data_IF_640051987736
#
_entry.id   IF_640051987736
#
_cell.length_a   1.000
_cell.length_b   1.000
_cell.length_c   1.000
_cell.angle_alpha   90.00
_cell.angle_beta   90.00
_cell.angle_gamma   90.00
#
_symmetry.space_group_name_H-M   'P 1'
#
loop_
_entity.id
_entity.type
_entity.pdbx_description
1 polymer ?
#
# COMPACT_ATOMS: atom_id res chain seq x y z
N UNK A 1 15.18 -5.25 0.81
CA UNK A 1 16.17 -4.17 0.60
C UNK A 1 16.57 -3.84 2.36
N UNK A 2 17.48 -3.81 2.95
CA UNK A 2 18.16 -2.74 4.10
C UNK A 2 17.71 -1.51 4.32
N UNK A 3 17.57 -0.56 5.01
CA UNK A 3 17.53 0.93 5.06
C UNK A 3 19.14 1.21 5.20
N UNK A 4 19.86 1.68 5.33
CA UNK A 4 21.05 2.43 5.02
C UNK A 4 21.47 3.09 6.91
N UNK A 5 22.55 3.19 6.89
CA UNK A 5 22.82 3.31 8.24
C UNK A 5 22.43 5.19 8.43
N UNK A 6 22.52 5.67 7.25
CA UNK A 6 22.20 7.08 7.47
C UNK A 6 20.42 7.31 6.79
N UNK A 7 19.70 6.55 6.58
CA UNK A 7 18.16 5.97 7.01
C UNK A 7 17.98 6.23 8.21
N UNK A 8 18.49 5.46 9.08
CA UNK A 8 18.11 5.03 10.44
C UNK A 8 18.84 5.93 11.00
N UNK A 9 19.89 6.66 10.64
CA UNK A 9 20.46 7.69 11.80
C UNK A 9 18.92 8.78 11.59
N UNK A 10 19.10 9.27 10.22
CA UNK A 10 17.57 9.85 10.08
C UNK A 10 16.46 9.86 10.68
N UNK A 11 15.62 8.70 11.02
CA UNK A 11 14.77 8.14 11.58
C UNK A 11 14.39 8.41 13.36
N UNK A 12 15.82 7.88 13.38
CA UNK A 12 16.17 7.87 15.29
C UNK A 12 16.36 9.38 15.69
N UNK A 13 16.88 10.34 15.00
CA UNK A 13 17.04 11.86 15.16
C UNK A 13 15.71 12.92 15.01
N UNK A 14 14.86 11.99 14.47
CA UNK A 14 13.42 12.85 14.10
C UNK A 14 12.97 13.27 15.20
N UNK A 15 12.31 14.71 15.44
CA UNK A 15 11.52 15.12 16.36
C UNK A 15 10.03 14.99 16.49
N UNK A 16 9.56 14.39 15.12
CA UNK A 16 8.04 14.60 15.07
C UNK A 16 7.71 12.85 15.65
N UNK A 17 6.39 12.87 16.15
CA UNK A 17 5.88 11.86 16.40
C UNK A 17 4.37 11.20 15.37
N UNK A 18 4.73 10.01 14.29
CA UNK A 18 3.92 10.08 13.59
C UNK A 18 3.21 8.48 13.72
N UNK A 19 3.27 8.51 14.89
CA UNK A 19 2.57 7.21 15.30
C UNK A 19 1.05 6.90 15.02
N UNK A 20 0.41 7.63 15.10
CA UNK A 20 -1.15 7.71 14.89
C UNK A 20 -1.27 8.01 13.25
N UNK A 21 -0.16 7.87 12.73
CA UNK A 21 -1.00 7.70 11.32
C UNK A 21 -0.59 6.14 10.34
N UNK A 22 -1.58 6.03 9.82
CA UNK A 22 -1.57 5.11 8.79
C UNK A 22 -1.00 5.08 7.59
N UNK A 23 -0.20 3.98 6.53
CA UNK A 23 -0.07 4.28 5.50
C UNK A 23 -0.59 3.08 4.65
N UNK A 24 -1.04 3.62 3.27
CA UNK A 24 -2.08 2.05 2.58
C UNK A 24 -0.47 2.68 1.04
N UNK A 25 0.18 0.97 0.70
CA UNK A 25 0.96 1.11 -0.54
C UNK A 25 -0.02 0.31 -1.20
N UNK A 26 -0.23 1.10 -2.60
CA UNK A 26 -0.75 0.18 -3.50
C UNK A 26 -0.02 -0.62 -4.56
N UNK A 27 0.41 -1.29 -4.87
CA UNK A 27 1.24 -1.88 -5.77
C UNK A 27 0.51 -2.68 -7.05
N UNK A 28 1.00 -1.94 -7.93
CA UNK A 28 0.41 -1.81 -8.97
C UNK A 28 0.94 -2.92 -10.10
N UNK A 29 1.33 -3.25 -9.52
CA UNK A 29 2.51 -4.26 -10.56
C UNK A 29 1.08 -5.56 -10.90
N UNK A 30 1.98 -5.87 -12.38
CA UNK A 30 1.16 -7.20 -12.78
C UNK A 30 1.35 -8.75 -11.90
N UNK A 31 2.79 -8.62 -11.37
CA UNK A 31 2.73 -9.65 -10.71
C UNK A 31 1.94 -10.03 -10.00
N UNK A 32 1.10 -11.31 -9.46
CA UNK A 32 0.51 -11.92 -8.33
C UNK A 32 1.28 -11.90 -6.88
N UNK A 33 0.97 -12.13 -5.95
CA UNK A 33 1.68 -12.33 -5.04
C UNK A 33 1.99 -13.68 -4.68
N UNK A 34 2.59 -14.23 -4.10
CA UNK A 34 3.82 -13.83 -3.58
C UNK A 34 5.45 -12.94 -4.97
N UNK A 35 5.18 -13.53 -5.83
CA UNK A 35 5.78 -13.39 -7.10
C UNK A 35 6.57 -11.74 -6.83
N UNK A 36 8.03 -12.15 -7.32
CA UNK A 36 9.06 -11.01 -7.01
C UNK A 36 8.84 -10.18 -7.31
N UNK A 37 9.04 -8.62 -7.38
CA UNK A 37 8.25 -7.37 -8.18
C UNK A 37 9.34 -6.28 -7.83
N UNK A 38 10.15 -5.67 -8.60
CA UNK A 38 10.92 -4.68 -8.46
C UNK A 38 10.02 -3.72 -7.70
N UNK A 39 8.89 -3.48 -8.02
CA UNK A 39 8.25 -2.38 -7.50
C UNK A 39 7.57 -2.76 -6.00
N UNK A 40 7.63 -3.58 -5.35
CA UNK A 40 7.36 -4.12 -4.18
C UNK A 40 9.24 -3.51 -3.63
N UNK A 41 10.27 -3.72 -4.30
CA UNK A 41 11.18 -3.48 -3.49
C UNK A 41 11.54 -2.06 -3.41
N UNK A 42 11.08 -1.07 -4.04
CA UNK A 42 10.55 0.51 -4.01
C UNK A 42 9.97 0.35 -2.39
N UNK A 43 8.77 -0.19 -2.29
CA UNK A 43 7.99 -0.05 -1.33
C UNK A 43 8.46 -0.18 0.38
N UNK A 44 8.95 -1.13 0.15
CA UNK A 44 9.66 -2.02 1.26
C UNK A 44 11.22 -0.87 1.43
N UNK A 45 11.49 -0.40 1.05
CA UNK A 45 12.40 0.77 1.66
C UNK A 45 11.38 1.94 1.81
N UNK A 46 10.85 2.73 0.91
CA UNK A 46 9.53 3.18 1.83
C UNK A 46 8.77 2.97 3.39
N UNK A 47 8.20 1.75 3.30
CA UNK A 47 7.68 1.26 4.51
C UNK A 47 8.62 1.04 5.55
N UNK A 48 9.83 0.68 5.48
CA UNK A 48 10.63 0.55 6.14
C UNK A 48 11.11 1.78 6.94
N UNK A 49 10.94 2.98 5.99
CA UNK A 49 11.12 4.64 6.91
C UNK A 49 10.30 4.41 7.38
N UNK A 50 8.66 4.66 6.87
CA UNK A 50 7.79 4.60 7.63
C UNK A 50 7.69 4.08 8.79
N UNK A 51 7.76 3.16 9.12
CA UNK A 51 7.91 1.64 10.20
C UNK A 51 8.88 2.61 11.21
N UNK A 52 10.01 2.67 11.23
CA UNK A 52 11.04 3.52 12.16
C UNK A 52 10.62 4.34 12.63
N UNK A 53 9.62 5.20 11.91
CA UNK A 53 9.00 6.48 12.85
C UNK A 53 7.62 6.29 13.07
N UNK A 54 7.37 4.48 13.41
CA UNK A 54 6.02 4.63 14.13
C UNK A 54 4.77 4.58 13.47
N UNK A 55 4.93 4.43 12.01
CA UNK A 55 3.92 4.26 10.88
C UNK A 55 3.24 3.03 11.05
N UNK A 56 2.25 2.64 10.87
CA UNK A 56 1.50 1.41 10.56
C UNK A 56 1.30 1.59 9.05
N UNK A 57 2.46 0.58 8.57
CA UNK A 57 2.26 0.68 6.97
C UNK A 57 1.62 -0.89 6.49
N UNK A 58 0.61 -0.75 5.81
CA UNK A 58 0.28 -2.19 5.17
C UNK A 58 0.14 -2.10 3.35
N UNK A 59 0.81 -3.09 2.83
CA UNK A 59 0.94 -3.14 1.60
C UNK A 59 -0.54 -4.31 0.81
N UNK A 60 -0.58 -3.96 -0.10
CA UNK A 60 -1.55 -4.71 -1.31
C UNK A 60 -1.25 -4.45 -2.43
N UNK A 61 -1.47 -5.53 -3.43
CA UNK A 61 -1.60 -5.58 -4.57
C UNK A 61 -2.69 -5.53 -5.34
N UNK A 62 -3.37 -4.35 -6.06
CA UNK A 62 -5.16 -5.00 -6.22
C UNK A 62 -4.91 -5.98 -7.58
N UNK A 63 -4.10 -6.60 -8.05
CA UNK A 63 -4.05 -7.60 -9.28
C UNK A 63 -4.31 -8.79 -8.15
N UNK A 64 -4.09 -9.20 -7.21
CA UNK A 64 -4.08 -9.84 -6.32
C UNK A 64 -5.93 -10.22 -6.08
N UNK A 65 -6.95 -8.88 -6.56
CA UNK A 65 -7.95 -9.14 -6.04
C UNK A 65 -9.26 -9.06 -7.15
N UNK A 66 -10.20 -9.41 -6.83
CA UNK A 66 -11.09 -9.50 -8.27
C UNK A 66 -11.93 -8.64 -8.37
N UNK A 67 -11.42 -7.14 -9.17
CA UNK A 67 -11.79 -5.54 -9.06
C UNK A 67 -12.78 -5.66 -10.27
N UNK A 68 -14.51 -5.49 -9.97
CA UNK A 68 -15.08 -5.37 -11.51
C UNK A 68 -14.93 -3.95 -12.78
N UNK A 69 -15.01 -4.01 -13.70
CA UNK A 69 -14.87 -2.69 -14.32
C UNK A 69 -16.63 -2.45 -14.01
N UNK A 70 -17.13 -1.01 -14.07
CA UNK A 70 -18.07 -0.09 -13.80
C UNK A 70 -17.57 1.04 -12.79
N UNK A 71 -18.84 1.90 -12.79
CA UNK A 71 -18.82 2.90 -12.05
C UNK A 71 -19.28 3.18 -10.79
N UNK A 72 -19.81 1.94 -10.12
CA UNK A 72 -20.45 1.51 -9.01
C UNK A 72 -19.19 1.53 -7.90
N UNK A 73 -20.00 1.55 -6.75
CA UNK A 73 -18.74 1.42 -5.68
C UNK A 73 -18.74 -0.22 -5.37
N UNK A 74 -19.81 -0.80 -5.36
CA UNK A 74 -20.01 -2.14 -5.65
C UNK A 74 -20.67 -2.88 -6.93
N UNK A 75 -20.09 -3.32 -7.68
CA UNK A 75 -20.62 -3.91 -9.04
C UNK A 75 -21.72 -4.92 -8.76
N UNK A 76 -21.17 -5.54 -7.48
CA UNK A 76 -22.25 -7.09 -7.28
C UNK A 76 -23.72 -6.45 -7.06
N UNK A 77 -24.30 -5.27 -6.70
CA UNK A 77 -25.40 -4.25 -7.45
C UNK A 77 -26.27 -4.28 -8.26
N UNK A 78 -25.05 -4.37 -9.52
CA UNK A 78 -25.35 -3.78 -10.68
C UNK A 78 -25.07 -5.31 -11.82
N UNK A 79 -24.94 -6.61 -11.59
CA UNK A 79 -25.24 -7.93 -12.20
C UNK A 79 -24.00 -8.02 -12.52
N UNK A 80 -22.66 -8.36 -11.28
CA UNK A 80 -21.56 -8.60 -11.25
C UNK A 80 -21.75 -9.66 -10.11
N UNK A 81 -20.96 -10.87 -10.49
CA UNK A 81 -20.82 -12.12 -9.64
C UNK A 81 -19.80 -11.69 -8.46
N UNK A 82 -19.08 -10.99 -8.55
CA UNK A 82 -17.94 -10.71 -7.49
C UNK A 82 -17.19 -9.44 -8.01
N UNK A 83 -17.29 -8.04 -6.57
CA UNK A 83 -16.51 -6.91 -6.67
C UNK A 83 -15.69 -6.95 -5.69
N UNK A 84 -14.36 -7.17 -5.15
CA UNK A 84 -13.68 -7.05 -4.32
C UNK A 84 -12.96 -5.61 -3.54
N UNK A 85 -13.73 -4.59 -4.74
CA UNK A 85 -13.30 -2.75 -4.56
C UNK A 85 -13.93 -2.14 -3.38
N UNK A 86 -14.97 -3.07 -2.76
CA UNK A 86 -15.28 -2.41 -1.79
C UNK A 86 -14.33 -2.76 -0.34
N UNK A 87 -14.21 -3.58 -0.77
CA UNK A 87 -12.25 -3.83 0.42
C UNK A 87 -11.24 -3.19 0.64
N UNK A 88 -11.05 -3.03 -0.97
CA UNK A 88 -9.85 -2.00 -0.63
C UNK A 88 -10.36 -0.49 -0.56
N UNK A 89 -11.50 0.04 -1.34
CA UNK A 89 -11.62 0.84 -0.73
C UNK A 89 -12.15 1.49 0.55
N UNK A 90 -12.57 0.77 1.53
CA UNK A 90 -12.36 0.45 2.83
C UNK A 90 -10.67 0.79 3.23
N UNK A 91 -9.62 0.30 3.12
CA UNK A 91 -8.55 0.50 3.28
C UNK A 91 -8.44 2.05 3.00
N UNK A 92 -8.41 2.12 1.95
CA UNK A 92 -7.85 3.15 1.47
C UNK A 92 -8.87 4.46 2.34
N UNK A 93 -9.68 4.40 2.46
CA UNK A 93 -10.85 5.48 3.31
C UNK A 93 -10.38 5.40 5.15
N UNK A 94 -9.30 4.50 5.27
CA UNK A 94 -8.83 4.26 6.48
C UNK A 94 -7.84 4.84 6.49
N UNK A 95 -6.88 4.59 5.57
CA UNK A 95 -5.20 5.57 5.23
C UNK A 95 -5.83 6.57 5.80
N UNK A 96 -4.16 7.17 6.22
CA UNK A 96 -3.82 8.64 6.24
C UNK A 96 -2.94 9.29 5.17
N UNK A 97 -1.94 7.81 4.92
CA UNK A 97 -1.49 8.43 3.79
C UNK A 97 -1.23 7.16 2.62
N UNK A 98 -1.70 7.46 1.29
CA UNK A 98 -1.36 6.23 0.22
C UNK A 98 -0.70 6.79 -0.88
N UNK A 99 0.11 5.90 -0.99
CA UNK A 99 0.94 5.62 -1.83
C UNK A 99 0.56 4.61 -3.05
N UNK A 100 0.73 5.40 -4.16
CA UNK A 100 0.36 4.58 -5.55
C UNK A 100 1.71 3.94 -6.03
N UNK A 101 1.98 3.12 -6.11
CA UNK A 101 3.28 2.62 -7.01
C UNK A 101 3.42 1.67 -8.31
N UNK A 102 3.45 2.10 -9.07
CA UNK A 102 3.29 1.65 -10.43
C UNK A 102 5.02 1.43 -10.95
N UNK A 103 4.74 0.00 -12.13
CA UNK A 103 6.07 0.11 -12.93
C UNK A 103 5.85 0.66 -14.10
N UNK A 104 6.53 1.39 -14.31
CA UNK A 104 6.99 2.03 -15.66
C UNK A 104 6.95 1.09 -17.03
#
# INVERSE_FOLDING_TARGET
>A
MALSDKQIELCETSKWDFSDLKALFLNCTLKRSPEMSHTQGLIDMSKGIMEKNGITAEVLRPVDFEIAYGVWPDMTEHGWGKDDWPIIIQKVKAADILVLTSPI
#
